data_IF_948295661662
#
_entry.id   IF_948295661662
#
_cell.length_a   1.000
_cell.length_b   1.000
_cell.length_c   1.000
_cell.angle_alpha   90.00
_cell.angle_beta   90.00
_cell.angle_gamma   90.00
#
_symmetry.space_group_name_H-M   'P 1'
#
loop_
_entity.id
_entity.type
_entity.pdbx_description
1 polymer ?
#
# COMPACT_ATOMS: atom_id res chain seq x y z
N UNK A 1 13.10 13.04 33.64
CA UNK A 1 13.00 13.75 32.88
C UNK A 1 13.19 13.21 31.26
N UNK A 2 14.69 12.66 31.07
CA UNK A 2 14.78 12.13 29.48
C UNK A 2 13.97 11.08 29.47
N UNK A 3 13.72 10.30 30.48
CA UNK A 3 12.75 8.91 30.59
C UNK A 3 11.01 9.24 29.86
N UNK A 4 10.59 10.25 30.49
CA UNK A 4 9.31 11.01 30.53
C UNK A 4 9.42 11.08 28.81
N UNK A 5 10.37 11.89 28.62
CA UNK A 5 9.93 12.90 27.35
C UNK A 5 9.66 11.62 26.05
N UNK A 6 10.46 10.86 25.89
CA UNK A 6 10.87 9.34 25.60
C UNK A 6 9.56 8.69 25.52
N UNK A 7 9.11 8.55 26.73
CA UNK A 7 8.11 7.31 27.16
C UNK A 7 6.39 8.67 26.10
N UNK A 8 6.20 9.41 26.17
CA UNK A 8 5.31 10.84 25.34
C UNK A 8 5.86 10.55 23.98
N UNK A 9 6.62 10.59 23.61
CA UNK A 9 7.00 10.80 22.18
C UNK A 9 7.02 9.42 21.39
N UNK A 10 6.86 7.95 22.50
CA UNK A 10 6.57 6.75 22.28
C UNK A 10 5.45 6.81 22.10
N UNK A 11 4.23 6.75 22.74
CA UNK A 11 2.60 6.70 22.98
C UNK A 11 2.26 8.23 21.49
N UNK A 12 2.76 8.92 21.30
CA UNK A 12 2.04 9.64 19.90
C UNK A 12 2.85 8.68 18.81
N UNK A 13 3.93 8.37 18.54
CA UNK A 13 4.51 7.56 17.64
C UNK A 13 3.57 6.65 17.51
N UNK A 14 3.21 5.21 18.18
CA UNK A 14 2.27 4.40 18.46
C UNK A 14 0.54 4.61 17.91
N UNK A 15 0.04 5.76 18.73
CA UNK A 15 -1.41 6.16 18.05
C UNK A 15 -1.32 6.73 16.31
N UNK A 16 -0.13 7.47 15.96
CA UNK A 16 0.28 7.59 14.37
C UNK A 16 0.49 6.18 13.73
N UNK A 17 1.11 5.09 13.95
CA UNK A 17 1.30 4.43 13.48
C UNK A 17 0.54 3.29 13.66
N UNK A 18 -0.82 3.27 14.24
CA UNK A 18 -2.03 2.71 14.51
C UNK A 18 -3.08 3.12 13.98
N UNK A 19 -3.26 5.03 13.88
CA UNK A 19 -4.22 5.31 12.82
C UNK A 19 -3.77 5.06 11.37
N UNK A 20 -2.43 5.37 11.65
CA UNK A 20 -1.58 5.07 9.66
C UNK A 20 -2.00 3.23 9.48
N UNK A 21 -2.65 2.27 10.57
CA UNK A 21 -2.89 0.91 10.15
C UNK A 21 -1.46 0.44 9.54
N UNK A 22 -0.17 0.49 10.09
CA UNK A 22 1.16 0.39 10.59
C UNK A 22 1.73 0.61 8.77
N UNK A 23 0.91 1.65 7.78
CA UNK A 23 1.65 1.74 6.56
C UNK A 23 2.68 2.82 7.28
N UNK A 24 3.02 3.54 8.05
CA UNK A 24 3.61 5.04 7.71
C UNK A 24 4.96 3.96 8.69
N UNK A 25 6.16 4.72 7.83
CA UNK A 25 7.72 4.52 8.70
C UNK A 25 7.95 5.75 9.14
N UNK A 26 8.96 5.83 9.97
CA UNK A 26 9.95 6.94 10.35
C UNK A 26 9.94 8.06 9.66
N UNK A 27 9.41 8.51 8.18
CA UNK A 27 9.80 9.30 7.45
C UNK A 27 8.23 10.02 7.46
N UNK A 28 7.32 9.16 7.36
CA UNK A 28 5.87 9.60 7.52
C UNK A 28 5.34 10.15 8.99
N UNK A 29 5.59 9.16 10.04
CA UNK A 29 5.61 9.44 11.46
C UNK A 29 6.27 10.53 11.51
N UNK A 30 7.33 11.00 10.83
CA UNK A 30 8.01 12.58 11.56
C UNK A 30 7.29 13.19 11.28
N UNK A 31 6.66 13.45 9.81
CA UNK A 31 5.78 14.67 9.52
C UNK A 31 4.61 14.93 9.97
N UNK A 32 4.15 13.57 10.47
CA UNK A 32 2.79 13.95 11.62
C UNK A 32 2.87 14.19 12.99
N UNK A 33 4.45 13.72 13.53
CA UNK A 33 4.48 14.66 14.88
C UNK A 33 4.91 16.09 14.74
N UNK A 34 5.46 16.56 13.53
CA UNK A 34 5.81 18.00 13.16
C UNK A 34 4.55 18.62 12.53
N UNK A 35 3.59 18.62 12.18
CA UNK A 35 2.19 18.89 12.59
C UNK A 35 1.52 18.70 13.74
N UNK A 36 1.77 18.45 14.43
CA UNK A 36 1.05 18.30 16.03
C UNK A 36 2.48 19.12 16.51
N UNK A 37 3.29 20.01 16.30
CA UNK A 37 4.19 20.83 16.86
C UNK A 37 5.69 19.85 17.61
N UNK A 38 5.31 18.66 17.53
CA UNK A 38 6.66 17.87 18.65
C UNK A 38 7.73 17.71 17.21
N UNK A 39 8.78 18.22 17.39
CA UNK A 39 9.92 18.08 16.64
C UNK A 39 11.04 16.90 17.34
N UNK A 40 11.29 15.75 16.50
CA UNK A 40 11.91 14.76 16.45
C UNK A 40 12.66 14.63 15.54
N UNK A 41 13.89 13.93 15.47
CA UNK A 41 14.48 13.31 14.37
C UNK A 41 14.28 12.47 13.75
N UNK A 42 14.27 12.11 12.28
CA UNK A 42 14.15 10.93 12.07
C UNK A 42 14.75 10.17 12.11
N UNK A 43 16.64 9.91 12.60
CA UNK A 43 16.73 8.43 12.96
C UNK A 43 16.64 8.35 14.83
N UNK A 44 15.99 9.00 15.32
CA UNK A 44 15.32 8.63 16.44
C UNK A 44 14.26 8.43 16.72
N UNK A 45 13.09 8.43 15.76
CA UNK A 45 12.00 8.01 15.51
C UNK A 45 12.27 6.26 14.70
N UNK A 46 12.93 6.35 14.43
CA UNK A 46 13.17 5.15 13.68
C UNK A 46 13.84 4.13 14.47
N UNK A 47 14.99 4.69 15.58
CA UNK A 47 15.43 3.81 16.76
C UNK A 47 14.49 3.68 17.61
N UNK A 48 13.25 4.24 18.17
CA UNK A 48 12.54 4.15 19.11
C UNK A 48 11.15 2.82 18.36
N UNK A 49 10.94 3.06 17.49
CA UNK A 49 10.44 2.11 16.06
C UNK A 49 11.00 0.87 16.21
N UNK A 50 12.06 0.72 16.18
CA UNK A 50 12.66 -0.44 16.59
C UNK A 50 12.95 -1.38 17.32
N UNK A 51 13.26 -0.53 18.66
CA UNK A 51 13.47 -1.24 19.82
C UNK A 51 11.88 -1.44 20.15
N UNK A 52 10.83 -1.18 19.88
CA UNK A 52 9.39 -1.45 19.67
C UNK A 52 9.08 -2.92 18.86
N UNK A 53 9.60 -2.79 18.10
CA UNK A 53 9.43 -3.90 16.87
C UNK A 53 8.38 -3.45 15.65
N UNK A 54 8.01 -2.06 15.88
CA UNK A 54 7.39 -1.59 14.84
C UNK A 54 7.84 -1.32 13.26
N UNK A 55 7.13 -1.75 12.37
CA UNK A 55 8.17 -1.59 11.28
C UNK A 55 6.41 -0.98 10.09
N UNK A 56 7.10 -0.19 9.61
CA UNK A 56 5.99 -0.04 8.04
C UNK A 56 5.74 -1.22 7.37
N UNK A 57 4.42 -1.17 7.12
CA UNK A 57 3.82 -2.36 6.19
C UNK A 57 3.87 -2.05 4.54
N UNK A 58 4.31 -2.74 4.29
CA UNK A 58 4.61 -2.22 2.76
C UNK A 58 4.26 -3.53 1.86
N UNK A 59 2.76 -2.60 1.31
CA UNK A 59 2.22 -3.82 0.30
C UNK A 59 3.01 -4.63 -0.93
N UNK A 60 3.12 -5.33 -0.70
CA UNK A 60 3.85 -6.18 -2.34
C UNK A 60 3.64 -5.75 -3.45
N UNK A 61 4.60 -5.42 -4.60
CA UNK A 61 4.04 -4.52 -5.69
C UNK A 61 2.97 -5.87 -6.38
N UNK A 62 2.45 -5.83 -7.25
CA UNK A 62 1.45 -6.38 -8.00
C UNK A 62 2.40 -7.04 -9.37
N UNK A 63 2.24 -8.11 -9.17
CA UNK A 63 2.92 -8.86 -9.77
C UNK A 63 2.34 -9.34 -11.93
N UNK A 64 2.54 -8.91 -12.52
CA UNK A 64 1.98 -9.25 -13.57
C UNK A 64 2.25 -10.72 -13.62
N UNK A 65 1.24 -11.53 -13.64
CA UNK A 65 2.05 -12.71 -13.97
C UNK A 65 1.91 -13.58 -15.28
N UNK A 66 0.90 -12.84 -15.97
CA UNK A 66 0.84 -12.58 -17.47
C UNK A 66 1.53 -12.46 -18.23
N UNK A 67 2.61 -13.10 -18.78
CA UNK A 67 3.31 -12.36 -20.15
C UNK A 67 2.18 -12.56 -21.57
N UNK A 68 1.77 -11.19 -21.72
CA UNK A 68 1.15 -10.93 -23.25
C UNK A 68 2.14 -10.74 -24.30
N UNK A 69 3.06 -10.98 -24.32
CA UNK A 69 4.43 -10.67 -25.01
C UNK A 69 4.94 -12.11 -25.06
N UNK A 70 4.30 -12.86 -25.62
CA UNK A 70 4.87 -14.36 -25.86
C UNK A 70 5.25 -14.90 -26.99
N UNK A 71 6.11 -16.01 -27.52
CA UNK A 71 5.99 -16.27 -28.57
C UNK A 71 4.98 -17.76 -29.04
N UNK A 72 4.04 -18.02 -28.38
CA UNK A 72 3.13 -19.20 -28.21
C UNK A 72 1.80 -18.60 -29.52
N UNK A 73 1.20 -19.60 -30.18
CA UNK A 73 -0.14 -18.93 -30.65
C UNK A 73 -1.21 -17.91 -30.23
N UNK A 74 -0.96 -17.01 -30.47
CA UNK A 74 -1.94 -15.73 -30.31
C UNK A 74 -3.31 -16.35 -30.49
N UNK A 75 -4.27 -16.65 -30.52
CA UNK A 75 -5.90 -16.49 -31.31
C UNK A 75 -6.59 -15.36 -31.32
N UNK A 76 -6.66 -14.83 -32.37
CA UNK A 76 -7.74 -13.71 -32.43
C UNK A 76 -8.62 -13.56 -31.25
N UNK A 77 -8.84 -12.28 -30.90
CA UNK A 77 -9.69 -11.71 -30.26
C UNK A 77 -10.91 -11.03 -31.26
N UNK A 78 -12.03 -11.96 -31.72
CA UNK A 78 -12.94 -12.01 -32.38
C UNK A 78 -13.98 -10.94 -31.77
N UNK A 79 -14.09 -10.96 -30.69
CA UNK A 79 -14.71 -10.35 -30.07
C UNK A 79 -14.51 -8.58 -29.82
N UNK A 80 -13.16 -8.20 -29.81
CA UNK A 80 -12.17 -6.93 -29.45
C UNK A 80 -13.33 -5.85 -28.57
N UNK A 81 -14.06 -6.54 -27.54
CA UNK A 81 -15.44 -5.42 -26.99
C UNK A 81 -16.12 -5.09 -27.99
N UNK A 82 -16.55 -5.69 -29.63
CA UNK A 82 -17.70 -5.32 -30.01
C UNK A 82 -18.73 -6.13 -29.84
N UNK A 83 -19.66 -5.28 -28.75
CA UNK A 83 -21.15 -6.30 -28.73
C UNK A 83 -21.76 -5.88 -29.38
N UNK A 84 -21.56 -4.80 -30.34
CA UNK A 84 -22.76 -4.65 -31.14
C UNK A 84 -23.36 -5.96 -32.37
N UNK A 85 -24.55 -6.58 -31.86
CA UNK A 85 -24.59 -7.65 -32.85
C UNK A 85 -25.98 -7.92 -33.54
N UNK A 86 -25.83 -8.47 -34.80
CA UNK A 86 -27.44 -8.45 -35.38
C UNK A 86 -28.76 -9.09 -34.90
N UNK A 87 -28.09 -10.37 -34.55
CA UNK A 87 -29.33 -11.30 -33.94
C UNK A 87 -28.81 -11.54 -32.50
N UNK A 88 -29.61 -12.09 -31.58
CA UNK A 88 -29.23 -12.62 -30.52
C UNK A 88 -28.57 -13.94 -30.42
N UNK A 89 -27.41 -14.52 -29.31
CA UNK A 89 -26.69 -15.48 -29.01
C UNK A 89 -25.35 -15.46 -30.06
N UNK A 90 -25.08 -14.34 -29.99
CA UNK A 90 -24.35 -14.57 -31.12
C UNK A 90 -23.05 -14.03 -30.13
N UNK A 91 -23.01 -13.36 -29.31
CA UNK A 91 -21.85 -13.13 -27.73
C UNK A 91 -22.66 -13.32 -26.95
N UNK A 92 -22.04 -14.15 -26.01
CA UNK A 92 -22.17 -14.08 -24.66
C UNK A 92 -21.25 -13.63 -23.24
N UNK A 93 -21.39 -13.27 -22.67
CA UNK A 93 -20.23 -12.51 -21.48
C UNK A 93 -20.74 -12.87 -20.25
N UNK A 94 -19.74 -13.03 -19.55
CA UNK A 94 -20.54 -13.06 -17.99
C UNK A 94 -19.21 -12.06 -17.41
N UNK A 95 -19.93 -11.79 -16.20
CA UNK A 95 -19.03 -10.46 -15.51
C UNK A 95 -17.48 -11.60 -14.81
N UNK A 96 -16.95 -11.00 -15.05
CA UNK A 96 -15.62 -11.36 -14.45
C UNK A 96 -14.88 -10.65 -14.02
N UNK A 97 -14.23 -10.69 -12.35
CA UNK A 97 -13.85 -9.58 -11.56
C UNK A 97 -12.34 -10.02 -11.38
N UNK A 98 -11.28 -9.22 -11.91
CA UNK A 98 -10.23 -9.22 -12.00
C UNK A 98 -9.40 -8.70 -10.52
#
# INVERSE_FOLDING_TARGET
MQSERRAVLFAEIFSIYHWSRGRYGSPRIVRELESKGIKASRPFVAKLMKERGLRSIVKKKFKKTTNSSHRYPVVENYLNQNFQVKSSKEVWVSDITY
#
